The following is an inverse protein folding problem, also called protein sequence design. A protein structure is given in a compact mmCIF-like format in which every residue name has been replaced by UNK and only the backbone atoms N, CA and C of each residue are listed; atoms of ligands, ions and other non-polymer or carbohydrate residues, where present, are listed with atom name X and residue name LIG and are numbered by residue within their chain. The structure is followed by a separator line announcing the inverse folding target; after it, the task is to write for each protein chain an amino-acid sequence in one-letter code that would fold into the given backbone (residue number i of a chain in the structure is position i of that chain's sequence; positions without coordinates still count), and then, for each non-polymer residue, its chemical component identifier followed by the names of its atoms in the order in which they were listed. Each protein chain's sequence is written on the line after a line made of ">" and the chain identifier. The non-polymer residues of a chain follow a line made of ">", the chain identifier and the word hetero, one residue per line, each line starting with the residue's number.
data_IF_809199508186
#
_entry.id   IF_809199508186
#
_cell.length_a   1.000
_cell.length_b   1.000
_cell.length_c   1.000
_cell.angle_alpha   90.00
_cell.angle_beta   90.00
_cell.angle_gamma   90.00
#
_symmetry.space_group_name_H-M   'P 1'
#
loop_
_entity.id
_entity.type
_entity.pdbx_description
1 polymer ?
#
# COMPACT_ATOMS: atom_id res chain seq x y z
N UNK A 1 3.08 4.79 12.51
CA UNK A 1 2.45 6.12 11.96
C UNK A 1 2.22 7.35 12.59
N UNK A 2 2.30 7.39 13.91
CA UNK A 2 2.21 8.64 14.51
C UNK A 2 3.87 8.94 14.67
N UNK A 3 5.06 8.36 14.68
CA UNK A 3 6.12 9.24 15.05
C UNK A 3 6.47 9.80 13.55
N UNK A 4 6.25 9.16 12.34
CA UNK A 4 6.49 9.41 11.22
C UNK A 4 5.91 10.79 10.98
N UNK A 5 4.69 10.89 10.94
CA UNK A 5 3.44 12.37 11.32
C UNK A 5 5.03 13.15 12.03
N UNK A 6 4.67 12.88 12.99
CA UNK A 6 5.79 14.09 14.23
C UNK A 6 7.02 14.48 13.63
N UNK A 7 7.69 13.58 13.11
CA UNK A 7 9.25 13.71 12.18
C UNK A 7 8.60 14.48 11.01
N UNK A 8 7.61 14.39 10.04
CA UNK A 8 7.47 15.55 8.84
C UNK A 8 7.32 16.78 9.43
N UNK A 9 6.59 17.17 10.61
CA UNK A 9 5.95 17.80 11.08
C UNK A 9 7.01 18.77 11.41
N UNK A 10 8.38 18.33 12.30
CA UNK A 10 9.23 18.70 12.98
C UNK A 10 10.34 19.53 11.85
N UNK A 11 10.59 18.19 10.43
CA UNK A 11 11.12 19.15 9.47
C UNK A 11 10.22 20.38 8.41
N UNK A 12 8.98 20.04 8.20
CA UNK A 12 8.17 21.33 7.81
C UNK A 12 8.42 22.63 8.59
N UNK A 13 8.29 22.61 10.47
CA UNK A 13 8.58 23.60 11.09
C UNK A 13 10.05 24.61 10.99
N UNK A 14 11.14 23.62 10.48
CA UNK A 14 12.34 23.82 10.41
C UNK A 14 12.63 24.36 9.52
N UNK A 15 12.22 24.12 8.15
CA UNK A 15 11.81 24.04 6.78
C UNK A 15 11.27 25.84 7.15
N UNK A 16 10.44 26.21 7.56
CA UNK A 16 9.69 27.24 7.62
C UNK A 16 10.79 28.49 8.55
N UNK A 17 11.05 27.93 9.43
CA UNK A 17 12.06 28.60 10.16
C UNK A 17 13.33 29.46 9.48
N UNK A 18 13.85 28.08 8.47
CA UNK A 18 15.04 28.29 7.87
C UNK A 18 14.78 29.77 6.58
N UNK A 19 13.68 29.48 6.23
CA UNK A 19 13.04 30.80 4.93
C UNK A 19 13.23 30.31 3.64
N UNK A 20 13.71 28.98 3.69
CA UNK A 20 13.75 28.02 2.30
C UNK A 20 12.64 27.22 1.78
N UNK A 21 12.26 27.56 0.68
CA UNK A 21 11.18 27.00 -0.06
C UNK A 21 11.30 25.30 0.17
N UNK A 22 10.53 24.59 0.38
CA UNK A 22 10.92 23.07 0.54
C UNK A 22 10.50 22.73 -1.10
N UNK A 23 11.87 21.71 -1.52
CA UNK A 23 11.53 20.88 -2.38
C UNK A 23 11.15 19.25 -1.72
N UNK A 24 10.30 18.58 -2.16
CA UNK A 24 10.10 17.16 -1.83
C UNK A 24 10.99 16.48 -1.52
N UNK A 25 12.07 16.42 -1.89
CA UNK A 25 13.31 15.70 -2.50
C UNK A 25 13.83 15.95 -0.65
N UNK A 26 14.12 16.92 -0.52
CA UNK A 26 14.88 17.55 0.28
C UNK A 26 14.08 17.17 2.19
N UNK A 27 12.69 17.72 1.65
CA UNK A 27 11.66 17.14 2.59
C UNK A 27 11.93 15.64 3.47
N UNK A 28 11.80 14.66 1.94
CA UNK A 28 12.04 13.37 1.99
C UNK A 28 13.78 12.64 2.93
N UNK A 29 14.58 13.67 2.23
CA UNK A 29 15.86 13.57 3.22
C UNK A 29 15.94 13.66 4.27
N UNK A 30 15.63 14.72 4.92
CA UNK A 30 15.11 15.23 6.15
C UNK A 30 14.85 14.49 6.97
N UNK A 31 13.27 13.90 6.79
CA UNK A 31 12.75 12.82 7.56
C UNK A 31 13.39 11.69 7.43
N UNK A 32 13.67 11.40 6.51
CA UNK A 32 14.57 10.09 6.70
C UNK A 32 15.70 9.93 7.20
N UNK A 33 16.94 11.00 7.61
CA UNK A 33 18.02 11.59 8.65
C UNK A 33 17.36 11.67 9.94
N UNK A 34 16.54 12.55 10.35
CA UNK A 34 15.59 12.07 11.21
C UNK A 34 15.14 11.26 12.42
N UNK A 35 14.50 9.95 11.04
CA UNK A 35 14.33 8.54 11.64
C UNK A 35 15.43 7.65 12.00
N UNK A 36 16.43 7.79 11.10
CA UNK A 36 18.05 7.64 11.04
C UNK A 36 18.53 7.46 12.19
N UNK A 37 18.31 8.63 13.23
CA UNK A 37 18.60 9.48 14.14
C UNK A 37 17.92 8.65 15.65
N UNK A 38 16.91 8.69 15.44
CA UNK A 38 15.20 7.91 16.16
C UNK A 38 14.98 6.65 15.50
N UNK A 39 16.21 5.55 15.55
CA UNK A 39 15.89 4.16 15.21
C UNK A 39 15.02 3.29 15.77
N UNK A 40 15.63 3.35 16.68
CA UNK A 40 14.83 2.83 17.96
C UNK A 40 13.38 3.33 18.14
N UNK A 41 12.83 4.34 18.49
CA UNK A 41 11.59 4.83 18.47
C UNK A 41 11.09 4.71 16.99
N UNK A 42 11.57 4.72 15.83
CA UNK A 42 10.87 3.92 14.87
C UNK A 42 10.52 2.78 14.76
N UNK A 43 11.18 1.34 15.31
CA UNK A 43 11.17 0.06 15.52
C UNK A 43 9.93 -0.25 16.21
N UNK A 44 9.97 0.45 17.67
CA UNK A 44 8.63 0.82 18.94
C UNK A 44 7.39 1.14 18.17
N UNK A 45 7.75 2.44 16.82
CA UNK A 45 6.71 3.00 16.39
C UNK A 45 5.98 1.75 15.63
N UNK A 46 6.95 0.78 14.67
CA UNK A 46 6.72 -0.05 14.25
C UNK A 46 5.66 -1.00 14.73
N UNK A 47 6.17 -1.68 15.72
CA UNK A 47 5.55 -2.29 16.63
C UNK A 47 4.44 -1.87 17.18
N UNK A 48 3.38 -0.70 17.98
CA UNK A 48 2.53 -0.45 17.93
C UNK A 48 1.81 -0.06 17.14
N UNK A 49 2.46 0.49 15.50
CA UNK A 49 1.74 0.39 14.11
C UNK A 49 0.92 -1.73 14.35
N UNK A 50 1.67 -2.39 14.18
CA UNK A 50 1.39 -3.84 14.20
C UNK A 50 0.59 -4.43 15.12
N UNK A 51 0.78 -3.95 16.14
CA UNK A 51 -0.45 -3.92 17.34
C UNK A 51 -1.89 -3.35 17.45
N UNK A 52 -2.02 -2.52 16.60
CA UNK A 52 -2.99 -1.53 16.41
C UNK A 52 -3.43 -2.07 15.23
N UNK A 53 -2.80 -2.58 13.95
CA UNK A 53 -3.30 -3.54 13.19
C UNK A 53 -3.84 -4.29 13.02
N UNK A 54 -2.83 -5.49 13.82
CA UNK A 54 -3.46 -6.77 14.15
C UNK A 54 -4.31 -6.97 15.67
N UNK A 55 -3.92 -6.26 16.34
CA UNK A 55 -4.34 -6.14 17.70
C UNK A 55 -3.80 -6.74 18.95
N UNK A 56 -4.31 -6.30 20.32
CA UNK A 56 -3.45 -6.16 21.12
C UNK A 56 -3.21 -7.97 21.55
N UNK A 57 -3.97 -8.72 21.04
CA UNK A 57 -4.37 -10.22 21.61
C UNK A 57 -2.88 -11.06 20.42
N UNK A 58 -2.34 -10.23 19.54
CA UNK A 58 -1.26 -10.83 18.56
C UNK A 58 0.07 -10.17 19.43
N UNK A 59 0.22 -9.41 20.33
CA UNK A 59 1.59 -8.66 20.72
C UNK A 59 2.70 -9.26 20.30
N UNK A 60 2.93 -10.93 21.13
CA UNK A 60 4.10 -11.82 21.03
C UNK A 60 4.14 -11.45 19.54
N UNK A 61 3.38 -11.82 18.24
CA UNK A 61 3.63 -11.86 17.08
C UNK A 61 4.24 -10.87 16.73
N UNK A 62 3.36 -9.66 16.96
CA UNK A 62 3.77 -8.10 16.75
C UNK A 62 5.45 -7.88 16.90
N UNK A 63 6.12 -8.66 18.20
CA UNK A 63 6.77 -8.56 18.43
C UNK A 63 7.93 -9.97 17.93
N UNK A 64 7.63 -10.85 17.22
CA UNK A 64 8.24 -11.92 16.09
C UNK A 64 8.52 -10.95 15.20
N UNK A 65 7.79 -9.96 14.68
CA UNK A 65 7.56 -9.61 13.54
C UNK A 65 8.65 -8.27 13.75
N UNK A 66 9.02 -7.39 14.18
CA UNK A 66 9.55 -6.45 14.66
C UNK A 66 11.13 -7.17 14.49
N UNK A 67 11.13 -8.20 15.33
CA UNK A 67 12.41 -9.03 15.53
C UNK A 67 12.79 -9.32 14.11
N UNK A 68 11.93 -9.35 13.16
CA UNK A 68 12.55 -9.93 11.86
C UNK A 68 12.55 -9.42 10.37
N UNK A 69 12.27 -8.33 11.33
CA UNK A 69 12.55 -6.76 10.08
C UNK A 69 13.32 -6.11 10.48
N UNK A 70 14.79 -5.74 9.56
CA UNK A 70 15.85 -5.27 9.88
C UNK A 70 15.19 -3.79 9.34
N UNK A 71 14.63 -2.38 10.13
CA UNK A 71 13.78 -1.33 9.85
C UNK A 71 15.28 -0.36 9.96
N UNK A 72 16.31 -0.81 10.52
CA UNK A 72 17.36 0.06 10.55
C UNK A 72 18.17 0.01 9.29
N UNK A 73 18.01 -0.84 8.34
CA UNK A 73 18.62 -1.18 7.66
C UNK A 73 17.75 -0.67 6.40
N UNK A 74 17.02 -1.13 6.33
CA UNK A 74 15.65 -0.33 5.80
C UNK A 74 15.85 1.21 5.79
N UNK A 75 16.16 1.93 6.88
CA UNK A 75 16.09 3.96 7.03
C UNK A 75 17.93 3.87 6.23
N UNK A 76 18.70 2.59 6.23
CA UNK A 76 19.85 3.14 5.94
C UNK A 76 20.17 3.52 4.29
N UNK A 77 19.28 2.26 3.53
CA UNK A 77 18.82 1.91 2.06
C UNK A 77 18.29 3.19 2.12
N UNK A 78 17.25 3.85 2.69
CA UNK A 78 16.66 4.83 2.28
C UNK A 78 17.27 6.20 2.01
N UNK A 79 17.81 6.62 3.04
CA UNK A 79 18.83 7.33 3.20
C UNK A 79 19.69 7.15 1.75
N UNK A 80 21.08 6.10 1.63
CA UNK A 80 21.67 6.42 0.62
C UNK A 80 20.95 6.33 -0.75
N UNK A 81 19.39 5.61 -0.80
CA UNK A 81 18.46 5.78 -1.94
C UNK A 81 18.21 7.47 -2.18
N UNK A 82 17.61 8.08 -1.53
CA UNK A 82 17.44 9.51 -1.23
C UNK A 82 18.69 10.26 -1.75
N UNK A 83 20.38 9.75 -1.30
CA UNK A 83 21.47 10.53 -1.27
C UNK A 83 21.59 10.29 -2.92
N UNK A 84 21.22 9.31 -3.50
CA UNK A 84 21.59 9.13 -5.00
C UNK A 84 21.62 10.17 -6.01
N UNK A 85 22.14 9.66 -7.16
CA UNK A 85 22.17 10.93 -8.34
C UNK A 85 20.70 10.91 -9.13
N UNK A 86 20.62 12.26 -8.80
CA UNK A 86 18.99 12.32 -9.55
C UNK A 86 18.70 11.33 -10.40
N UNK A 87 18.77 10.98 -11.40
CA UNK A 87 18.78 10.32 -12.38
C UNK A 87 18.42 8.74 -12.29
N UNK A 88 19.07 8.53 -10.90
CA UNK A 88 18.45 6.78 -10.51
C UNK A 88 18.09 6.81 -9.16
N UNK A 89 17.98 7.92 -8.73
CA UNK A 89 17.37 7.83 -7.15
C UNK A 89 15.68 7.27 -7.02
N UNK A 90 15.17 8.00 -8.00
CA UNK A 90 13.74 6.76 -7.97
C UNK A 90 13.73 5.68 -7.94
N UNK A 91 14.63 5.00 -9.07
CA UNK A 91 14.74 3.71 -9.16
C UNK A 91 15.43 2.55 -8.00
N UNK A 92 16.21 3.53 -7.09
CA UNK A 92 17.16 3.50 -5.74
C UNK A 92 15.76 2.99 -4.48
N UNK A 93 14.92 4.28 -4.81
CA UNK A 93 13.95 4.24 -3.43
C UNK A 93 13.30 3.19 -4.06
N UNK A 94 12.65 3.10 -4.61
CA UNK A 94 11.76 1.99 -5.30
C UNK A 94 12.53 0.33 -4.98
N UNK A 95 14.12 0.33 -5.01
CA UNK A 95 13.71 -0.82 -4.53
C UNK A 95 14.40 -0.91 -3.39
N UNK A 96 14.91 0.06 -2.42
CA UNK A 96 14.88 0.19 -0.75
C UNK A 96 13.09 -0.05 -0.24
N UNK A 97 12.53 0.17 -0.92
CA UNK A 97 11.05 -0.32 -0.50
C UNK A 97 10.66 -1.64 -0.89
N UNK A 98 10.69 -2.02 -2.12
CA UNK A 98 10.48 -3.48 -2.25
C UNK A 98 11.47 -4.59 -1.82
N UNK A 99 12.60 -4.20 -0.92
CA UNK A 99 13.38 -4.98 -0.42
C UNK A 99 12.33 -4.95 1.17
N UNK A 100 12.25 -3.50 1.77
CA UNK A 100 11.17 -3.79 3.11
C UNK A 100 10.19 -4.37 2.55
N UNK A 101 9.09 -4.35 1.81
CA UNK A 101 8.17 -5.11 1.48
C UNK A 101 8.23 -6.61 1.64
N UNK A 102 9.32 -7.50 0.93
CA UNK A 102 9.81 -8.38 0.98
C UNK A 102 10.12 -9.19 2.34
N UNK A 103 10.49 -8.53 2.98
CA UNK A 103 11.19 -8.69 4.65
C UNK A 103 9.88 -8.89 5.36
N UNK A 104 9.13 -7.86 5.38
CA UNK A 104 7.79 -7.74 5.94
C UNK A 104 6.87 -8.56 5.63
N UNK A 105 6.56 -8.99 4.25
CA UNK A 105 5.99 -10.28 3.68
C UNK A 105 6.57 -11.73 4.44
N UNK A 106 7.42 -11.61 4.28
CA UNK A 106 8.15 -12.48 5.10
C UNK A 106 8.49 -13.47 6.38
N UNK A 107 8.95 -11.98 7.41
CA UNK A 107 7.86 -11.91 8.79
C UNK A 107 6.53 -11.90 9.02
N UNK A 108 5.68 -11.65 8.59
CA UNK A 108 3.78 -11.86 9.03
C UNK A 108 4.17 -13.68 8.45
N UNK A 109 4.05 -13.99 7.42
CA UNK A 109 4.27 -15.54 7.37
C UNK A 109 4.99 -16.04 8.74
N UNK A 110 6.27 -15.98 9.21
CA UNK A 110 7.39 -16.62 9.66
C UNK A 110 6.42 -15.92 11.42
N UNK A 111 5.85 -15.32 11.58
CA UNK A 111 5.65 -14.89 13.00
C UNK A 111 4.20 -15.14 13.05
N UNK A 112 3.53 -15.91 12.08
CA UNK A 112 1.79 -16.44 12.09
C UNK A 112 1.29 -15.44 12.74
N UNK A 113 1.45 -14.03 11.92
CA UNK A 113 0.82 -12.84 11.61
C UNK A 113 -0.51 -13.74 10.62
N UNK A 114 -1.67 -14.04 11.34
CA UNK A 114 -2.94 -14.87 10.49
C UNK A 114 -3.38 -13.49 10.07
N UNK A 115 -3.58 -12.98 8.88
CA UNK A 115 -4.52 -12.55 8.08
C UNK A 115 -5.74 -12.91 8.64
N UNK A 116 -6.45 -13.09 9.60
CA UNK A 116 -7.38 -12.99 9.83
C UNK A 116 -8.24 -12.04 10.45
N UNK A 117 -7.76 -10.86 11.08
CA UNK A 117 -8.23 -10.43 11.94
C UNK A 117 -7.20 -8.85 11.73
N UNK A 118 -6.59 -8.18 10.73
CA UNK A 118 -6.02 -7.09 10.51
C UNK A 118 -6.48 -6.80 9.34
N UNK A 119 -7.04 -5.46 9.09
CA UNK A 119 -7.07 -4.57 7.69
C UNK A 119 -5.57 -4.21 6.95
N UNK A 120 -5.24 -4.39 6.48
CA UNK A 120 -4.03 -3.61 5.41
C UNK A 120 -2.88 -4.81 5.90
N UNK A 121 -2.43 -6.07 5.18
CA UNK A 121 -1.42 -6.60 4.35
C UNK A 121 -0.77 -5.44 3.07
N UNK A 122 0.26 -4.77 3.59
CA UNK A 122 0.79 -4.75 2.20
C UNK A 122 1.59 -5.66 1.62
N UNK A 123 0.49 -6.27 1.00
CA UNK A 123 1.41 -7.33 -0.39
C UNK A 123 1.92 -6.66 -1.34
N UNK A 124 2.93 -7.41 -1.78
CA UNK A 124 3.99 -6.98 -2.90
C UNK A 124 2.54 -6.16 -3.49
N UNK A 125 2.62 -4.75 -4.14
CA UNK A 125 1.42 -4.38 -5.38
C UNK A 125 1.36 -5.29 -5.76
N UNK A 126 -0.24 -5.73 -5.65
CA UNK A 126 -0.64 -6.62 -6.63
C UNK A 126 -1.27 -5.70 -7.97
N UNK A 127 -1.14 -6.78 -9.41
CA UNK A 127 -1.05 -5.96 -10.95
C UNK A 127 -2.39 -4.61 -10.50
N UNK A 128 -3.74 -5.26 -9.61
CA UNK A 128 -4.97 -4.46 -9.69
C UNK A 128 -4.34 -3.59 -8.49
N UNK A 129 -3.34 -3.15 -7.67
CA UNK A 129 -3.17 -1.87 -6.91
C UNK A 129 -1.77 -1.00 -7.78
N UNK A 130 -0.74 -1.76 -8.43
CA UNK A 130 -0.21 -1.11 -9.43
C UNK A 130 -1.24 -0.27 -10.40
N UNK A 131 -2.06 -1.18 -10.96
CA UNK A 131 -2.75 -0.35 -12.24
C UNK A 131 -3.68 0.41 -11.89
N UNK A 132 -4.12 0.37 -10.28
CA UNK A 132 -4.43 1.62 -9.71
C UNK A 132 -3.86 2.83 -9.39
N UNK A 133 -2.39 2.69 -9.03
CA UNK A 133 -1.30 3.55 -8.94
C UNK A 133 -0.87 4.35 -10.04
N UNK A 134 -1.31 3.65 -10.94
CA UNK A 134 -0.51 4.14 -12.68
C UNK A 134 -1.79 5.33 -12.74
N UNK A 135 -3.15 4.71 -12.80
CA UNK A 135 -4.16 5.68 -12.78
C UNK A 135 -4.03 6.68 -12.41
N UNK A 136 -4.07 7.09 -10.97
CA UNK A 136 -3.98 7.78 -10.20
C UNK A 136 -2.63 9.20 -10.27
N UNK A 137 -1.28 8.25 -11.02
CA UNK A 137 -0.35 9.17 -11.42
C UNK A 137 -0.51 9.88 -12.74
N UNK A 138 -1.30 9.03 -13.91
CA UNK A 138 -1.84 9.80 -14.97
C UNK A 138 -2.41 11.32 -14.39
N UNK A 139 -3.79 10.74 -13.31
CA UNK A 139 -4.97 11.84 -12.98
C UNK A 139 -3.89 12.91 -12.37
N UNK A 140 -3.24 12.43 -11.38
CA UNK A 140 -2.46 13.77 -11.10
C UNK A 140 -1.41 14.90 -11.79
N UNK A 141 -1.02 13.81 -12.86
CA UNK A 141 0.00 14.64 -13.58
C UNK A 141 -1.09 15.37 -14.97
N UNK A 142 -1.99 14.94 -15.33
CA UNK A 142 -3.26 15.88 -16.01
C UNK A 142 -3.57 17.24 -15.38
N UNK A 143 -4.09 17.00 -13.74
CA UNK A 143 -4.13 17.73 -12.77
C UNK A 143 -3.21 18.79 -12.96
N UNK A 144 -2.25 18.63 -12.72
CA UNK A 144 -1.03 19.90 -12.71
C UNK A 144 -0.55 20.68 -14.25
N UNK A 145 -1.18 19.81 -15.26
CA UNK A 145 -0.94 20.08 -16.64
C UNK A 145 -2.15 21.48 -17.13
N UNK A 146 -2.71 21.02 -16.27
CA UNK A 146 -4.03 21.83 -16.29
C UNK A 146 -4.05 23.15 -15.64
N UNK A 147 -3.70 23.06 -13.99
CA UNK A 147 -3.55 23.99 -13.04
C UNK A 147 -2.04 25.14 -14.58
N UNK A 148 -1.13 24.46 -14.95
CA UNK A 148 -0.21 24.90 -15.11
C UNK A 148 -0.67 25.45 -16.76
N UNK A 149 -1.58 25.44 -17.18
CA UNK A 149 -2.25 25.93 -18.47
C UNK A 149 -3.74 26.77 -18.11
N UNK A 150 -3.61 27.38 -16.89
CA UNK A 150 -4.51 28.48 -16.03
C UNK A 150 -6.23 27.78 -16.16
N UNK A 151 -6.36 26.27 -16.13
CA UNK A 151 -7.67 25.50 -15.56
C UNK A 151 -7.48 24.81 -14.64
N UNK A 152 -7.40 24.66 -13.84
CA UNK A 152 -7.09 23.31 -12.70
C UNK A 152 -8.29 22.59 -12.64
N UNK A 153 -8.22 21.66 -12.26
CA UNK A 153 -9.31 20.94 -12.37
C UNK A 153 -10.08 20.74 -10.91
N UNK A 154 -11.78 20.67 -10.91
CA UNK A 154 -12.31 21.06 -10.37
C UNK A 154 -12.85 19.76 -9.39
N UNK A 155 -13.10 20.05 -8.06
CA UNK A 155 -13.21 18.93 -6.59
C UNK A 155 -13.90 17.68 -7.43
N UNK A 156 -14.97 18.43 -8.15
CA UNK A 156 -16.16 16.94 -8.98
C UNK A 156 -15.13 16.30 -10.49
N UNK A 157 -14.50 17.34 -10.85
CA UNK A 157 -13.97 16.73 -11.78
C UNK A 157 -13.14 15.55 -12.02
N UNK A 158 -12.42 15.68 -10.88
CA UNK A 158 -11.31 14.78 -10.50
C UNK A 158 -11.84 13.38 -9.60
N UNK A 159 -12.90 13.39 -9.10
CA UNK A 159 -13.53 11.87 -9.01
C UNK A 159 -14.35 11.40 -10.34
N UNK A 160 -14.99 12.04 -11.43
CA UNK A 160 -15.60 11.71 -12.74
C UNK A 160 -14.37 11.45 -13.68
N UNK A 161 -13.25 11.81 -13.41
CA UNK A 161 -12.26 11.57 -14.60
C UNK A 161 -11.32 10.22 -14.01
N UNK A 162 -11.46 10.50 -12.79
CA UNK A 162 -10.86 8.57 -11.85
C UNK A 162 -11.72 7.44 -12.47
N UNK A 163 -13.52 8.23 -12.26
CA UNK A 163 -14.36 7.07 -12.52
C UNK A 163 -14.22 6.37 -14.10
N UNK A 164 -14.27 7.01 -14.84
CA UNK A 164 -13.63 7.44 -16.55
C UNK A 164 -11.98 5.96 -16.49
N UNK A 165 -11.16 6.33 -16.22
CA UNK A 165 -10.02 6.10 -16.46
C UNK A 165 -9.96 4.35 -15.75
N UNK A 166 -10.45 4.66 -14.52
CA UNK A 166 -10.77 3.08 -13.70
C UNK A 166 -11.68 1.91 -14.67
N UNK A 167 -12.85 2.54 -15.87
CA UNK A 167 -13.73 1.82 -16.23
C UNK A 167 -12.65 1.57 -17.45
N UNK A 168 -12.52 2.87 -18.33
CA UNK A 168 -11.67 2.44 -19.75
C UNK A 168 -10.75 1.15 -19.14
N UNK A 169 -10.16 1.20 -18.18
CA UNK A 169 -9.50 -0.42 -17.89
C UNK A 169 -9.58 -1.31 -17.62
N UNK A 170 -10.93 -1.34 -17.44
CA UNK A 170 -11.91 -2.85 -16.24
C UNK A 170 -11.25 -4.28 -16.99
N UNK A 171 -11.18 -4.37 -17.88
CA UNK A 171 -10.18 -5.28 -18.83
C UNK A 171 -9.06 -5.52 -18.17
N UNK A 172 -8.23 -4.53 -18.09
CA UNK A 172 -6.89 -5.02 -17.39
C UNK A 172 -7.11 -4.91 -15.79
N UNK A 173 -7.82 -4.51 -15.18
CA UNK A 173 -8.11 -4.70 -13.80
C UNK A 173 -9.14 -6.41 -13.96
N UNK A 174 -9.87 -6.88 -14.40
CA UNK A 174 -10.14 -8.62 -14.43
C UNK A 174 -8.70 -9.12 -14.63
N UNK A 175 -8.21 -8.89 -15.99
CA UNK A 175 -6.82 -9.92 -16.04
C UNK A 175 -5.93 -9.66 -14.74
N UNK A 176 -5.82 -8.98 -14.18
CA UNK A 176 -4.67 -8.75 -13.03
C UNK A 176 -5.67 -8.91 -11.71
N UNK A 177 -6.80 -8.94 -11.45
CA UNK A 177 -7.54 -9.50 -10.22
C UNK A 177 -7.31 -10.95 -10.86
N UNK A 178 -7.30 -11.96 -11.82
CA UNK A 178 -6.78 -13.18 -12.11
C UNK A 178 -5.40 -13.74 -11.48
N UNK A 179 -4.46 -12.78 -12.19
CA UNK A 179 -3.36 -13.01 -11.96
C UNK A 179 -2.61 -12.81 -10.27
N UNK A 180 -3.14 -11.71 -9.93
CA UNK A 180 -3.26 -11.15 -8.66
C UNK A 180 -3.59 -12.44 -7.36
N UNK A 181 -5.34 -13.25 -8.25
CA UNK A 181 -5.60 -14.43 -8.00
C UNK A 181 -4.78 -15.30 -7.26
N UNK A 182 -4.27 -15.55 -8.67
CA UNK A 182 -3.38 -16.94 -9.02
C UNK A 182 -2.04 -16.90 -8.19
N UNK A 183 -1.59 -15.79 -7.82
CA UNK A 183 -0.26 -15.61 -7.02
C UNK A 183 -0.41 -15.55 -5.92
N UNK A 184 -1.39 -15.72 -5.32
CA UNK A 184 -2.35 -15.79 -3.66
C UNK A 184 -2.44 -17.37 -3.67
N UNK A 185 -3.23 -17.90 -4.50
CA UNK A 185 -3.73 -19.36 -4.29
C UNK A 185 -3.46 -20.33 -5.19
N UNK A 186 -2.35 -20.05 -6.10
CA UNK A 186 -1.66 -21.02 -6.91
C UNK A 186 -2.13 -21.30 -8.16
N UNK A 187 -1.21 -22.03 -9.23
CA UNK A 187 -1.63 -21.77 -10.48
C UNK A 187 -2.81 -22.93 -10.90
N UNK A 188 -3.05 -24.17 -9.46
CA UNK A 188 -3.64 -24.78 -9.87
C UNK A 188 -5.38 -24.12 -9.57
N UNK A 189 -5.20 -22.82 -8.87
CA UNK A 189 -6.78 -22.19 -9.00
C UNK A 189 -7.01 -21.42 -10.41
N UNK A 190 -6.84 -21.79 -11.02
CA UNK A 190 -7.25 -21.24 -12.46
C UNK A 190 -8.96 -21.09 -12.26
N UNK A 191 -9.71 -22.00 -12.34
CA UNK A 191 -11.05 -22.10 -12.39
C UNK A 191 -12.11 -20.60 -11.19
N UNK A 192 -11.27 -20.89 -10.03
CA UNK A 192 -11.61 -20.50 -8.72
C UNK A 192 -11.06 -19.18 -8.95
N UNK A 193 -10.31 -18.54 -9.97
CA UNK A 193 -9.48 -17.47 -10.17
C UNK A 193 -9.99 -17.01 -11.28
N UNK A 194 -10.27 -17.63 -12.26
CA UNK A 194 -11.60 -17.07 -13.66
C UNK A 194 -12.60 -16.58 -13.00
N UNK A 195 -13.04 -17.25 -11.81
CA UNK A 195 -14.62 -17.43 -11.27
C UNK A 195 -14.42 -15.58 -10.23
N UNK A 196 -13.26 -15.64 -9.53
CA UNK A 196 -13.41 -14.72 -9.32
C UNK A 196 -13.13 -13.30 -10.02
N UNK A 197 -12.63 -13.41 -10.91
CA UNK A 197 -12.35 -12.08 -11.78
C UNK A 197 -13.74 -12.05 -12.48
N UNK A 198 -14.68 -12.95 -12.77
CA UNK A 198 -15.43 -12.51 -13.50
C UNK A 198 -16.61 -12.38 -12.73
N UNK A 199 -16.85 -12.51 -11.43
CA UNK A 199 -18.14 -12.61 -10.43
C UNK A 199 -17.57 -10.92 -9.56
N UNK A 200 -16.32 -10.70 -9.41
CA UNK A 200 -16.02 -9.61 -8.83
C UNK A 200 -16.74 -8.27 -9.09
N UNK A 201 -17.37 -7.21 -8.52
CA UNK A 201 -18.26 -6.23 -9.09
C UNK A 201 -17.38 -4.99 -8.94
N UNK A 202 -16.54 -4.88 -10.15
CA UNK A 202 -15.71 -4.04 -10.72
C UNK A 202 -16.06 -2.61 -10.26
N UNK A 203 -17.29 -2.28 -10.91
CA UNK A 203 -18.43 -0.71 -10.53
C UNK A 203 -17.98 -0.47 -9.08
N UNK A 204 -18.68 -1.43 -8.03
CA UNK A 204 -18.87 -1.32 -6.82
C UNK A 204 -17.46 -1.07 -6.44
N UNK A 205 -16.15 -1.89 -6.45
CA UNK A 205 -15.17 -1.46 -6.32
C UNK A 205 -14.60 0.00 -6.44
N UNK A 206 -14.37 -0.03 -7.78
CA UNK A 206 -13.84 1.44 -8.39
C UNK A 206 -14.82 2.24 -7.37
N UNK A 207 -16.28 2.24 -7.31
CA UNK A 207 -17.09 3.15 -6.54
C UNK A 207 -16.18 3.69 -5.14
N UNK A 208 -15.98 2.50 -4.12
CA UNK A 208 -14.81 2.53 -3.07
C UNK A 208 -13.78 2.86 -2.96
N UNK A 209 -13.42 2.50 -4.57
CA UNK A 209 -11.68 3.44 -4.37
C UNK A 209 -11.58 4.98 -4.39
N UNK A 210 -12.37 5.42 -5.11
CA UNK A 210 -12.91 7.12 -5.14
C UNK A 210 -13.49 7.31 -3.65
N UNK A 211 -14.42 6.72 -3.07
CA UNK A 211 -14.73 7.46 -1.73
C UNK A 211 -13.61 7.02 -0.84
N UNK A 212 -12.60 6.33 -1.43
CA UNK A 212 -11.24 6.42 -0.37
C UNK A 212 -10.16 7.70 -0.38
N UNK A 213 -10.93 8.04 -1.40
CA UNK A 213 -9.79 9.84 -1.99
C UNK A 213 -10.71 10.53 -1.42
N UNK A 214 -11.76 10.87 -1.74
CA UNK A 214 -12.91 11.88 -1.10
C UNK A 214 -12.78 11.93 0.31
N UNK A 215 -13.06 11.01 1.04
CA UNK A 215 -13.98 11.13 2.21
C UNK A 215 -13.15 11.59 3.58
N UNK A 216 -13.44 11.75 4.64
CA UNK A 216 -12.73 11.61 5.87
C UNK A 216 -11.75 11.03 6.13
N UNK A 217 -11.19 10.31 7.01
CA UNK A 217 -10.36 9.22 7.70
C UNK A 217 -11.29 8.29 7.92
N UNK A 218 -12.18 8.07 8.44
CA UNK A 218 -13.54 7.55 8.92
C UNK A 218 -13.89 6.49 7.56
N UNK A 219 -14.47 7.85 6.79
CA UNK A 219 -15.35 7.47 5.71
C UNK A 219 -14.30 6.20 4.46
N UNK A 220 -13.00 6.84 4.24
CA UNK A 220 -12.09 5.69 4.04
C UNK A 220 -11.86 4.75 4.46
N UNK A 221 -11.85 4.36 6.19
CA UNK A 221 -11.56 3.26 6.68
C UNK A 221 -12.98 2.42 6.40
N UNK A 222 -14.31 2.65 6.34
CA UNK A 222 -15.40 2.09 5.63
C UNK A 222 -15.21 1.79 4.28
N UNK A 223 -14.66 2.46 3.44
CA UNK A 223 -15.03 2.00 2.26
C UNK A 223 -13.81 1.06 1.96
N UNK A 224 -12.75 1.35 2.49
CA UNK A 224 -11.91 -0.19 2.65
C UNK A 224 -12.27 -0.83 2.99
N UNK A 225 -12.97 -1.48 4.13
CA UNK A 225 -13.54 -2.38 4.74
C UNK A 225 -14.68 -3.16 4.22
N UNK A 226 -15.43 -2.23 3.61
CA UNK A 226 -16.48 -2.36 2.49
C UNK A 226 -15.59 -3.33 1.22
N UNK A 227 -14.97 -2.66 0.61
CA UNK A 227 -14.19 -3.17 -0.60
C UNK A 227 -13.21 -4.40 -0.13
N UNK A 228 -12.50 -4.88 0.81
CA UNK A 228 -12.37 -5.75 1.14
C UNK A 228 -13.51 -6.97 1.71
N UNK A 229 -14.65 -6.41 2.07
CA UNK A 229 -15.32 -7.75 2.63
C UNK A 229 -16.06 -8.04 1.23
N UNK A 230 -16.26 -7.30 0.23
CA UNK A 230 -16.83 -7.52 -0.99
C UNK A 230 -15.90 -8.88 -2.13
N UNK A 231 -14.50 -8.44 -2.02
CA UNK A 231 -13.64 -9.02 -2.27
C UNK A 231 -13.44 -10.54 -1.73
N UNK A 232 -13.68 -10.60 -0.09
CA UNK A 232 -13.71 -11.88 0.72
C UNK A 232 -14.89 -12.69 0.56
N UNK A 233 -16.03 -12.21 0.13
CA UNK A 233 -17.32 -12.56 -0.21
C UNK A 233 -17.11 -13.11 -1.17
N UNK A 234 -16.86 -12.70 -2.95
CA UNK A 234 -17.08 -12.72 -3.90
C UNK A 234 -15.95 -14.12 -4.10
N UNK A 235 -14.83 -14.29 -3.33
CA UNK A 235 -13.68 -15.16 -3.04
C UNK A 235 -14.08 -16.29 -2.66
N UNK A 236 -14.95 -16.35 -1.61
CA UNK A 236 -15.58 -17.33 -0.92
C UNK A 236 -17.08 -18.13 -1.95
N UNK A 237 -17.60 -17.30 -2.39
CA UNK A 237 -18.47 -18.23 -3.45
C UNK A 237 -17.71 -18.10 -4.67
N UNK A 238 -16.53 -18.44 -5.26
CA UNK A 238 -15.56 -19.15 -6.07
C UNK A 238 -15.04 -19.95 -5.54
N UNK A 239 -14.75 -20.39 -4.22
CA UNK A 239 -14.49 -21.62 -3.50
C UNK A 239 -13.13 -20.81 -3.30
N UNK A 240 -12.58 -20.09 -2.87
CA UNK A 240 -11.26 -19.41 -2.65
C UNK A 240 -11.59 -19.39 -1.15
N UNK A 241 -11.42 -20.76 -0.35
CA UNK A 241 -10.72 -20.44 1.07
C UNK A 241 -9.82 -20.68 1.24
N UNK A 242 -9.41 -20.09 2.84
CA UNK A 242 -8.01 -20.56 3.35
C UNK A 242 -7.25 -21.54 3.71
N UNK A 243 -8.80 -22.83 3.41
CA UNK A 243 -8.35 -24.27 3.53
C UNK A 243 -8.16 -25.07 2.20
N UNK A 244 -6.77 -24.88 1.93
CA UNK A 244 -5.97 -25.07 0.90
C UNK A 244 -4.63 -25.45 2.02
N UNK A 245 -4.55 -25.39 2.84
CA UNK A 245 -3.42 -25.63 3.49
C UNK A 245 -4.24 -27.44 3.97
N UNK A 246 -4.17 -28.04 2.68
CA UNK A 246 -3.78 -29.66 2.64
C UNK A 246 -4.09 -30.19 2.04
N UNK A 247 -3.39 -30.42 0.74
CA UNK A 247 -2.79 -31.26 -0.20
C UNK A 247 -1.68 -31.30 -1.10
N UNK A 248 -1.25 -31.57 0.24
CA UNK A 248 0.31 -32.64 -0.07
C UNK A 248 0.75 -33.58 1.10
N UNK A 249 0.01 -34.51 1.49
CA UNK A 249 -0.05 -35.95 2.10
C UNK A 249 -0.42 -36.68 0.60
N UNK A 250 0.40 -37.70 0.69
CA UNK A 250 0.86 -38.97 -0.77
C UNK A 250 1.65 -37.68 -1.57
N UNK A 251 2.67 -38.79 -2.19
CA UNK A 251 3.14 -40.26 -1.09
C UNK A 251 4.64 -39.50 -0.85
#
# INVERSE_FOLDING_TARGET
>A
EILRKQVATEVMQEMQASGTSPNEAEISQRVIAKLRTRQNEYSDAMKEDCIRDYGKANQKQCQCFINKVDYNAHLARMEKALNADPKIRAAEVEKAQQLRQEQEMTAIKACDLSIAHSQETPKASGKTDLLTKIILGELLQQAKSAAASGKPLTETQIPQMLADKLHTHLADFKQASKEDCLSTFGSDKKSECQCFADKLDYEAQFSLVIKTLEGEPQAQKKARQARQQAIMTTGKACGLSASIAKAKKQK
#
